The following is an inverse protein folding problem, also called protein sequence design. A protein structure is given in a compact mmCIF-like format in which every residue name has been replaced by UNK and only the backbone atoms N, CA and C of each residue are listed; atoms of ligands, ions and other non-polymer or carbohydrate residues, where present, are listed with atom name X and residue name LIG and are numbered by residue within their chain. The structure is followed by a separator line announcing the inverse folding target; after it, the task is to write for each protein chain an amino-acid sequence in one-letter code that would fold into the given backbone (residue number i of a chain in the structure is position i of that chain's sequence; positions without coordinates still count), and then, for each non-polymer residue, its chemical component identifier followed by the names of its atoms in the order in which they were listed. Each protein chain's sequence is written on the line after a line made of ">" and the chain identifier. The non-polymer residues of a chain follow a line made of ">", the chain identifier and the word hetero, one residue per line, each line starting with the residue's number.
data_IF_267362750501
#
_entry.id   IF_267362750501
#
_cell.length_a   1.000
_cell.length_b   1.000
_cell.length_c   1.000
_cell.angle_alpha   90.00
_cell.angle_beta   90.00
_cell.angle_gamma   90.00
#
_symmetry.space_group_name_H-M   'P 1'
#
loop_
_entity.id
_entity.type
_entity.pdbx_description
1 polymer ?
#
# COMPACT_ATOMS: atom_id res chain seq x y z
N UNK A 1 3.14 -23.54 -16.50
CA UNK A 1 2.42 -22.57 -16.29
C UNK A 1 2.33 -21.59 -15.71
N UNK A 2 3.63 -20.89 -15.35
CA UNK A 2 3.53 -19.41 -14.25
C UNK A 2 2.24 -18.80 -14.43
N UNK A 3 1.61 -18.28 -13.31
CA UNK A 3 0.46 -17.46 -13.64
C UNK A 3 0.67 -16.40 -13.94
N UNK A 4 0.27 -15.28 -14.48
CA UNK A 4 0.73 -13.78 -14.93
C UNK A 4 0.94 -13.29 -13.18
N UNK A 5 1.69 -12.67 -13.32
CA UNK A 5 1.95 -11.49 -12.58
C UNK A 5 0.53 -10.95 -12.19
N UNK A 6 -0.17 -11.71 -11.25
CA UNK A 6 -1.35 -10.22 -10.58
C UNK A 6 -0.97 -9.68 -9.12
N UNK A 7 -0.47 -8.46 -8.98
CA UNK A 7 -0.62 -8.08 -7.47
C UNK A 7 -2.00 -8.04 -6.65
N UNK A 8 -2.54 -8.64 -6.01
CA UNK A 8 -3.46 -8.40 -5.42
C UNK A 8 -3.28 -7.10 -4.29
N UNK A 9 -4.08 -6.49 -4.15
CA UNK A 9 -3.97 -5.30 -3.28
C UNK A 9 -4.56 -5.24 -1.83
N UNK A 10 -4.38 -5.71 -1.16
CA UNK A 10 -5.09 -5.31 0.40
C UNK A 10 -4.61 -3.94 0.64
N UNK A 11 -6.28 -2.93 1.01
CA UNK A 11 -5.95 -1.91 2.28
C UNK A 11 -6.05 -2.06 3.83
N UNK A 12 -5.57 -1.71 4.25
CA UNK A 12 -5.27 -1.65 5.89
C UNK A 12 -5.41 0.09 6.54
N UNK A 13 -6.26 0.10 6.63
CA UNK A 13 -6.30 1.35 7.64
C UNK A 13 -5.57 1.81 8.59
N UNK A 14 -4.36 2.60 8.89
CA UNK A 14 -3.51 3.06 9.81
C UNK A 14 -4.32 2.80 11.60
N UNK A 15 -4.33 2.01 12.22
CA UNK A 15 -4.64 2.39 13.43
C UNK A 15 -4.15 3.00 14.81
N UNK A 16 -2.82 2.98 14.58
CA UNK A 16 -2.01 3.53 15.52
C UNK A 16 -1.03 5.13 14.75
N UNK A 17 -1.57 5.90 15.77
CA UNK A 17 -1.00 7.38 15.38
C UNK A 17 -0.06 7.93 16.41
N UNK A 18 0.84 8.39 16.19
CA UNK A 18 1.54 9.50 17.12
C UNK A 18 1.07 10.41 18.16
N UNK A 19 0.79 10.20 19.25
CA UNK A 19 -0.16 11.39 19.89
C UNK A 19 0.82 12.83 19.78
N UNK A 20 1.64 13.19 19.64
CA UNK A 20 2.30 14.41 18.93
C UNK A 20 2.30 14.94 17.91
N UNK A 21 1.74 15.81 17.34
CA UNK A 21 1.53 16.14 15.88
C UNK A 21 1.11 15.29 14.85
N UNK A 22 -0.17 15.82 14.21
CA UNK A 22 -0.68 15.53 12.77
C UNK A 22 -0.72 13.59 12.93
N UNK A 23 -1.45 13.55 13.39
CA UNK A 23 -1.79 11.69 13.02
C UNK A 23 -0.61 10.83 12.40
N UNK A 24 0.86 11.00 12.68
CA UNK A 24 1.78 9.89 12.01
C UNK A 24 1.46 8.74 12.33
N UNK A 25 2.03 7.81 11.62
CA UNK A 25 2.01 6.55 11.85
C UNK A 25 3.16 5.89 12.63
N UNK A 26 2.95 5.23 13.72
CA UNK A 26 3.59 4.34 14.63
C UNK A 26 3.98 2.62 13.84
N UNK A 27 4.91 3.36 12.88
CA UNK A 27 5.13 2.07 11.89
C UNK A 27 5.70 0.61 12.61
N UNK A 28 6.47 0.74 13.81
CA UNK A 28 6.77 -0.33 14.73
C UNK A 28 5.39 -0.85 15.04
N UNK A 29 4.29 -0.90 15.38
CA UNK A 29 3.33 -0.97 15.94
C UNK A 29 2.04 -1.51 14.36
N UNK A 30 2.49 -0.97 13.51
CA UNK A 30 1.29 -1.35 12.77
C UNK A 30 1.77 -2.40 11.92
N UNK A 31 3.47 -2.27 12.04
CA UNK A 31 4.21 -3.54 11.20
C UNK A 31 3.65 -4.59 12.04
N UNK A 32 3.60 -4.82 13.37
CA UNK A 32 3.68 -5.96 13.96
C UNK A 32 2.25 -6.65 14.23
N UNK A 33 1.08 -5.51 14.01
CA UNK A 33 -0.09 -6.22 13.74
C UNK A 33 0.00 -6.94 12.00
N UNK A 34 0.66 -5.93 11.53
CA UNK A 34 0.28 -6.36 9.96
C UNK A 34 1.24 -7.52 9.99
N UNK A 35 2.35 -8.19 10.84
CA UNK A 35 2.76 -9.36 10.85
C UNK A 35 1.55 -10.03 10.56
N UNK A 36 0.71 -10.18 11.60
CA UNK A 36 0.28 -10.84 11.75
C UNK A 36 -1.07 -11.60 10.87
N UNK A 37 -1.15 -10.30 9.93
CA UNK A 37 -2.25 -10.30 9.30
C UNK A 37 -1.94 -11.01 7.87
N UNK A 38 -1.23 -10.42 7.23
CA UNK A 38 -0.10 -10.70 5.59
C UNK A 38 0.70 -11.98 6.05
N UNK A 39 -0.08 -13.14 5.00
CA UNK A 39 0.28 -14.17 4.88
C UNK A 39 1.97 -14.12 3.85
N UNK A 40 2.73 -14.89 4.53
CA UNK A 40 3.93 -14.96 3.69
C UNK A 40 4.08 -15.06 2.32
N UNK A 41 4.86 -13.74 1.81
CA UNK A 41 4.68 -13.67 0.20
C UNK A 41 4.13 -12.52 -0.54
N UNK A 42 3.31 -11.63 0.48
CA UNK A 42 2.69 -10.21 0.47
C UNK A 42 3.25 -9.56 0.72
N UNK A 43 3.43 -8.68 -0.10
CA UNK A 43 4.63 -7.71 0.25
C UNK A 43 3.52 -5.58 0.06
N UNK A 44 4.16 -4.75 0.92
CA UNK A 44 3.64 -3.37 0.83
C UNK A 44 4.02 -3.14 -0.69
N UNK A 45 2.65 -1.79 -1.40
CA UNK A 45 3.26 -1.93 -2.45
C UNK A 45 3.04 -0.04 -2.27
N UNK A 46 2.22 0.68 -1.27
CA UNK A 46 1.86 1.42 -1.24
C UNK A 46 0.89 1.92 -0.07
N UNK A 47 0.59 3.27 -0.32
CA UNK A 47 0.31 4.01 0.81
C UNK A 47 -1.17 4.73 0.40
N UNK A 48 -2.18 5.36 1.50
CA UNK A 48 -2.47 6.21 1.07
C UNK A 48 -3.00 7.00 1.93
N UNK A 49 -3.17 9.21 1.55
CA UNK A 49 -2.95 9.73 2.99
C UNK A 49 -4.33 10.47 1.93
N UNK A 50 -5.18 10.39 3.39
CA UNK A 50 -6.53 10.93 3.07
C UNK A 50 -6.79 12.53 4.23
N UNK A 51 -6.77 13.61 3.67
CA UNK A 51 -6.38 14.65 4.00
C UNK A 51 -6.87 15.97 3.69
N UNK A 52 -6.41 17.30 4.21
CA UNK A 52 -6.95 18.37 3.45
C UNK A 52 -6.22 18.77 2.06
N UNK A 53 -6.88 19.20 1.78
CA UNK A 53 -6.22 19.72 0.16
C UNK A 53 -5.38 20.85 0.40
N UNK A 54 -4.26 20.32 -0.18
CA UNK A 54 -2.65 20.57 -0.20
C UNK A 54 -1.95 20.27 -1.64
N UNK A 55 -0.78 20.77 -1.63
CA UNK A 55 0.38 20.14 -2.46
C UNK A 55 -0.14 18.39 -2.76
N UNK A 56 -0.87 17.93 -3.57
CA UNK A 56 -1.02 16.99 -4.25
C UNK A 56 -0.07 16.03 -4.09
N UNK A 57 1.34 16.32 -4.75
CA UNK A 57 2.99 15.93 -5.35
C UNK A 57 3.55 15.30 -3.86
N UNK A 58 3.56 16.66 -2.61
CA UNK A 58 3.91 16.82 -1.90
C UNK A 58 3.43 15.66 -0.72
N UNK A 59 1.68 15.34 -0.65
CA UNK A 59 0.96 14.82 0.07
C UNK A 59 1.41 13.10 -0.16
N UNK A 60 1.85 12.81 -1.93
CA UNK A 60 2.16 11.46 -2.41
C UNK A 60 3.29 11.39 -2.40
N UNK A 61 4.42 12.07 -1.54
CA UNK A 61 6.13 11.53 -1.21
C UNK A 61 5.63 11.08 -0.10
N UNK A 62 5.03 11.62 1.01
CA UNK A 62 4.81 11.41 1.86
C UNK A 62 3.94 9.67 1.92
N UNK A 63 3.07 9.53 1.03
CA UNK A 63 2.52 8.14 1.03
C UNK A 63 3.16 7.31 0.86
N UNK A 64 4.15 7.42 0.00
CA UNK A 64 5.29 6.55 -0.73
C UNK A 64 6.24 6.34 0.44
N UNK A 65 6.86 7.46 1.15
CA UNK A 65 7.29 7.44 2.01
C UNK A 65 7.50 6.68 3.11
N UNK A 66 5.29 6.70 3.22
CA UNK A 66 4.96 5.72 4.33
C UNK A 66 4.83 4.31 4.29
N UNK A 67 4.92 3.81 2.96
CA UNK A 67 5.03 2.95 2.26
C UNK A 67 6.71 1.98 2.43
N UNK A 68 7.45 3.29 2.39
CA UNK A 68 8.68 2.19 2.24
C UNK A 68 9.17 2.03 3.54
N UNK A 69 8.91 3.19 4.38
CA UNK A 69 9.02 3.01 5.88
C UNK A 69 8.66 1.65 6.24
N UNK A 70 7.22 1.12 6.47
CA UNK A 70 6.05 0.21 6.95
C UNK A 70 6.87 -0.97 6.20
N UNK A 71 7.81 -0.78 4.96
CA UNK A 71 8.09 -2.43 4.18
C UNK A 71 9.37 -2.38 4.91
N UNK A 72 10.16 -1.49 5.08
CA UNK A 72 11.48 -1.30 5.50
C UNK A 72 11.47 -2.32 7.13
N UNK A 73 10.45 -1.96 7.51
CA UNK A 73 10.07 -2.21 9.42
C UNK A 73 9.64 -3.95 9.05
N UNK A 74 8.90 -4.03 7.79
CA UNK A 74 8.44 -5.40 7.82
C UNK A 74 9.16 -6.45 6.97
N UNK A 75 10.57 -6.06 6.04
CA UNK A 75 11.00 -7.13 5.76
C UNK A 75 12.62 -6.84 5.76
N UNK A 76 13.02 -6.15 6.79
CA UNK A 76 14.36 -5.28 6.66
C UNK A 76 15.07 -4.42 5.91
N UNK A 77 16.00 -3.73 5.89
CA UNK A 77 16.80 -3.19 4.83
C UNK A 77 17.18 -3.67 3.64
N UNK A 78 17.92 -4.82 4.15
CA UNK A 78 18.33 -5.72 2.88
C UNK A 78 17.56 -6.49 2.10
N UNK A 79 16.34 -6.90 2.34
CA UNK A 79 15.01 -7.11 1.59
C UNK A 79 13.90 -6.26 0.66
N UNK A 80 14.31 -5.19 0.85
CA UNK A 80 13.51 -4.26 -0.33
C UNK A 80 13.78 -4.47 -1.57
N UNK A 81 15.13 -4.71 -2.16
CA UNK A 81 14.75 -4.91 -3.40
C UNK A 81 13.97 -3.67 -4.57
N UNK A 82 14.29 -3.59 -5.98
CA UNK A 82 13.83 -2.92 -6.60
C UNK A 82 11.89 -2.98 -7.24
N UNK A 83 11.17 -2.80 -6.22
CA UNK A 83 9.98 -2.47 -6.19
C UNK A 83 9.52 -1.14 -6.62
N UNK A 84 8.40 -0.63 -7.57
CA UNK A 84 7.67 0.56 -7.71
C UNK A 84 6.84 0.76 -6.48
N UNK A 85 7.08 1.61 -5.71
CA UNK A 85 5.63 1.97 -4.74
C UNK A 85 5.31 3.22 -5.10
N UNK A 86 3.95 3.18 -4.80
CA UNK A 86 2.37 3.61 -5.23
C UNK A 86 1.75 4.78 -4.30
N UNK A 87 1.66 5.98 -4.57
CA UNK A 87 1.40 6.78 -3.41
C UNK A 87 -0.06 7.79 -3.81
N UNK A 88 -0.83 7.05 -2.89
CA UNK A 88 -1.91 7.75 -2.99
C UNK A 88 -2.42 8.78 -2.37
N UNK A 89 -3.79 10.38 -2.88
CA UNK A 89 -3.71 11.12 -2.23
C UNK A 89 -5.13 11.56 -2.51
N UNK A 90 -6.49 11.41 -1.41
CA UNK A 90 -7.48 11.98 -1.51
C UNK A 90 -8.18 13.33 -0.72
N UNK A 91 -8.65 13.97 -1.04
CA UNK A 91 -9.38 15.21 -0.37
C UNK A 91 -9.98 14.81 1.01
N UNK A 92 -10.38 15.60 2.27
CA UNK A 92 -10.84 15.17 3.06
C UNK A 92 -12.61 14.99 2.68
N UNK A 93 -13.27 15.34 1.82
CA UNK A 93 -14.13 15.66 1.91
C UNK A 93 -14.88 14.07 0.82
N UNK A 94 -14.23 13.29 0.46
CA UNK A 94 -14.48 11.81 -0.33
C UNK A 94 -14.33 12.52 -1.99
N UNK A 95 -13.18 12.52 -2.66
CA UNK A 95 -12.63 13.09 -3.92
C UNK A 95 -12.00 11.78 -4.53
N UNK A 96 -12.25 12.06 -5.73
CA UNK A 96 -11.19 11.15 -6.33
C UNK A 96 -9.88 10.96 -5.89
N UNK A 97 -9.29 9.88 -5.86
CA UNK A 97 -7.85 9.14 -4.95
C UNK A 97 -7.00 9.56 -6.20
N UNK A 98 -5.97 10.35 -6.43
CA UNK A 98 -5.04 10.67 -7.11
C UNK A 98 -4.04 9.72 -6.96
N UNK A 99 -3.29 8.83 -7.80
CA UNK A 99 -2.09 7.93 -7.57
C UNK A 99 -1.08 8.65 -8.35
N UNK A 100 0.30 8.29 -7.45
CA UNK A 100 1.17 8.85 -8.60
C UNK A 100 2.55 7.16 -7.66
N UNK A 101 3.54 7.16 -8.34
CA UNK A 101 4.55 5.90 -8.59
C UNK A 101 5.78 6.41 -8.01
N UNK A 102 6.63 5.79 -7.65
CA UNK A 102 7.88 6.27 -7.50
C UNK A 102 8.80 4.98 -7.94
N UNK A 103 9.95 4.97 -8.34
CA UNK A 103 10.72 3.88 -9.04
C UNK A 103 11.62 3.46 -7.76
N UNK A 104 11.61 2.09 -7.23
CA UNK A 104 12.01 1.60 -5.81
C UNK A 104 12.30 2.87 -4.41
N UNK A 105 11.33 3.36 -4.51
CA UNK A 105 10.80 4.56 -3.69
C UNK A 105 11.99 5.79 -3.70
N UNK A 106 12.46 6.55 -4.83
CA UNK A 106 13.22 7.66 -5.13
C UNK A 106 11.57 8.72 -5.50
N UNK A 107 11.81 9.30 -3.91
CA UNK A 107 10.87 10.59 -3.53
C UNK A 107 11.47 12.06 -4.92
N UNK A 108 12.96 11.42 -5.15
CA UNK A 108 12.94 12.81 -6.56
C UNK A 108 12.48 12.31 -7.72
N UNK A 109 11.87 11.11 -8.33
CA UNK A 109 11.35 10.63 -9.34
C UNK A 109 9.69 9.85 -9.42
N UNK A 110 8.93 10.82 -8.67
CA UNK A 110 7.78 11.00 -8.60
C UNK A 110 7.10 11.11 -9.71
N UNK A 111 6.06 10.87 -9.96
CA UNK A 111 5.22 10.80 -11.57
C UNK A 111 4.12 10.09 -11.60
N UNK A 112 3.10 11.39 -11.81
CA UNK A 112 1.61 10.80 -11.83
C UNK A 112 1.01 9.79 -12.25
N UNK A 113 0.13 9.11 -11.44
CA UNK A 113 -0.30 7.63 -13.05
C UNK A 113 -1.46 8.33 -13.36
N UNK A 114 -1.50 8.52 -14.87
CA UNK A 114 -2.30 8.89 -15.46
C UNK A 114 -3.83 8.06 -15.95
N UNK A 115 -3.35 6.92 -15.51
CA UNK A 115 -5.13 6.33 -16.13
C UNK A 115 -4.46 4.76 -14.78
N UNK A 116 -5.84 4.68 -13.97
CA UNK A 116 -5.97 3.54 -12.90
C UNK A 116 -7.04 2.41 -13.82
N UNK A 117 -7.14 1.30 -13.59
CA UNK A 117 -8.64 0.84 -14.16
C UNK A 117 -8.93 -0.18 -12.84
N UNK A 118 -10.03 0.40 -12.72
CA UNK A 118 -10.75 -0.33 -11.46
C UNK A 118 -11.52 -1.52 -12.01
N UNK A 119 -11.21 -2.75 -11.82
CA UNK A 119 -12.13 -3.89 -12.50
C UNK A 119 -13.25 -3.91 -11.25
N UNK A 120 -14.67 -4.30 -11.87
CA UNK A 120 -15.51 -4.52 -10.96
C UNK A 120 -16.09 -5.31 -10.48
N UNK A 121 -15.27 -6.60 -11.08
CA UNK A 121 -14.97 -8.01 -10.82
C UNK A 121 -13.85 -8.66 -11.08
N UNK A 122 -13.44 -8.09 -9.75
CA UNK A 122 -11.56 -8.75 -9.43
C UNK A 122 -11.59 -9.89 -9.81
N UNK A 123 -13.11 -10.81 -8.49
CA UNK A 123 -13.05 -11.93 -8.60
C UNK A 123 -12.80 -12.82 -10.23
N UNK A 124 -13.96 -12.35 -11.03
CA UNK A 124 -13.65 -13.02 -12.18
C UNK A 124 -12.14 -13.05 -12.85
N UNK A 125 -11.51 -12.13 -12.54
CA UNK A 125 -9.70 -12.23 -13.15
C UNK A 125 -9.35 -13.35 -12.16
N UNK A 126 -9.21 -13.14 -11.01
CA UNK A 126 -8.28 -14.16 -10.02
C UNK A 126 -9.01 -15.24 -10.30
N UNK A 127 -9.89 -15.61 -10.42
CA UNK A 127 -11.02 -17.05 -11.32
C UNK A 127 -10.21 -17.28 -11.72
N UNK A 128 -10.44 -16.69 -13.17
CA UNK A 128 -9.98 -17.52 -14.27
C UNK A 128 -7.71 -17.17 -14.46
N UNK A 129 -7.46 -16.68 -13.57
CA UNK A 129 -6.15 -16.33 -13.78
C UNK A 129 -5.10 -16.65 -12.77
N UNK A 130 -5.74 -17.23 -11.45
CA UNK A 130 -5.35 -17.23 -10.06
C UNK A 130 -5.32 -18.68 -9.91
N UNK A 131 -4.62 -19.03 -8.55
CA UNK A 131 -5.27 -19.92 -7.85
C UNK A 131 -5.73 -19.48 -6.05
N UNK A 132 -6.84 -19.89 -6.12
CA UNK A 132 -7.40 -19.74 -4.83
C UNK A 132 -7.11 -20.23 -3.50
N UNK A 133 -6.36 -20.03 -2.74
CA UNK A 133 -6.18 -20.55 -1.17
C UNK A 133 -6.90 -20.44 -0.38
N UNK A 134 -8.22 -21.29 0.27
CA UNK A 134 -9.31 -20.77 0.76
C UNK A 134 -8.55 -21.58 2.34
N UNK A 135 -8.11 -20.68 3.13
CA UNK A 135 -7.79 -20.83 4.45
C UNK A 135 -8.57 -20.90 5.30
N UNK A 136 -9.03 -21.33 6.19
CA UNK A 136 -10.37 -21.35 7.24
C UNK A 136 -9.39 -21.71 8.78
N UNK A 137 -9.34 -20.88 9.41
CA UNK A 137 -8.64 -20.56 10.53
C UNK A 137 -9.65 -21.07 11.66
N UNK A 138 -9.51 -22.00 12.26
CA UNK A 138 -10.61 -22.17 13.88
C UNK A 138 -10.27 -21.55 14.76
N UNK A 139 -11.20 -20.36 14.70
CA UNK A 139 -11.15 -19.65 15.98
C UNK A 139 -11.72 -20.79 17.06
N UNK A 140 -11.10 -21.27 18.27
CA UNK A 140 -11.46 -21.85 19.48
C UNK A 140 -11.48 -20.34 20.15
#
# INVERSE_FOLDING_TARGET
>A
PFFPQFTVVSTIRCLHGQQSETLSPDFAKEADDIRALIIKGFHVIGALIIGKDGDLEQNAKKAINAAFKLRETLNGVNNLGNVDLIGGVAGSSGGEVKFFASKSGDLKSVKAVNSVVCEEEPEKYVWQRGCLLRCELPIK
#
